data_IF_518742459405
#
_entry.id   IF_518742459405
#
_cell.length_a   1.000
_cell.length_b   1.000
_cell.length_c   1.000
_cell.angle_alpha   90.00
_cell.angle_beta   90.00
_cell.angle_gamma   90.00
#
_symmetry.space_group_name_H-M   'P 1'
#
loop_
_entity.id
_entity.type
_entity.pdbx_description
1 polymer ?
#
# COMPACT_ATOMS: atom_id res chain seq x y z
N UNK A 1 -13.04 -28.02 -2.55
CA UNK A 1 -12.02 -27.65 -3.22
C UNK A 1 -13.96 -26.84 -3.98
N UNK A 2 -14.00 -25.45 -3.61
CA UNK A 2 -14.81 -25.10 -4.40
C UNK A 2 -14.34 -23.70 -5.19
N UNK A 3 -14.60 -24.20 -6.40
CA UNK A 3 -13.69 -23.12 -7.47
C UNK A 3 -14.75 -21.49 -7.74
N UNK A 4 -14.26 -20.46 -7.34
CA UNK A 4 -15.60 -19.63 -8.09
C UNK A 4 -14.66 -18.33 -9.12
N UNK A 5 -15.38 -18.85 -10.07
CA UNK A 5 -15.12 -17.97 -11.45
C UNK A 5 -15.97 -17.00 -11.79
N UNK A 6 -15.30 -15.42 -11.38
CA UNK A 6 -16.16 -14.48 -12.10
C UNK A 6 -16.04 -13.67 -13.40
N UNK A 7 -17.07 -13.36 -13.87
CA UNK A 7 -17.31 -13.22 -15.56
C UNK A 7 -17.62 -11.66 -15.27
N UNK A 8 -17.08 -10.69 -15.93
CA UNK A 8 -17.44 -9.45 -16.28
C UNK A 8 -17.89 -9.32 -17.68
N UNK A 9 -19.18 -8.83 -17.70
CA UNK A 9 -19.55 -8.45 -19.09
C UNK A 9 -19.15 -6.88 -19.11
N UNK A 10 -18.97 -6.50 -20.25
CA UNK A 10 -18.58 -5.41 -20.49
C UNK A 10 -19.67 -4.99 -21.34
N UNK A 11 -20.34 -3.35 -20.84
CA UNK A 11 -21.77 -2.81 -21.85
C UNK A 11 -20.85 -1.77 -22.70
N UNK A 12 -21.22 -2.05 -23.82
CA UNK A 12 -20.75 -0.60 -24.84
C UNK A 12 -21.68 -0.06 -24.65
N UNK A 13 -21.58 1.72 -24.25
CA UNK A 13 -22.70 2.83 -24.05
C UNK A 13 -21.71 3.93 -24.47
N UNK A 14 -22.18 4.17 -25.84
CA UNK A 14 -21.66 5.55 -26.94
C UNK A 14 -21.92 6.94 -26.45
N UNK A 15 -20.64 7.62 -26.97
CA UNK A 15 -20.18 9.05 -26.96
C UNK A 15 -21.91 9.68 -27.50
N UNK A 16 -22.02 11.12 -26.92
CA UNK A 16 -21.81 11.93 -27.27
C UNK A 16 -22.57 13.35 -26.79
N UNK A 17 -21.99 14.48 -26.60
CA UNK A 17 -22.33 15.92 -26.57
C UNK A 17 -23.54 16.27 -25.57
N UNK A 18 -23.18 17.06 -24.56
CA UNK A 18 -23.33 18.23 -24.23
C UNK A 18 -22.82 19.31 -22.96
N UNK A 19 -23.49 20.48 -23.08
CA UNK A 19 -21.81 21.88 -22.23
C UNK A 19 -22.87 22.25 -21.51
N UNK A 20 -22.19 22.36 -20.64
CA UNK A 20 -22.52 23.62 -18.90
C UNK A 20 -23.58 23.13 -18.07
N UNK A 21 -22.53 23.18 -17.07
CA UNK A 21 -23.50 24.42 -15.92
C UNK A 21 -22.47 24.22 -14.46
N UNK A 22 -21.79 25.61 -14.08
CA UNK A 22 -21.03 26.11 -12.85
C UNK A 22 -21.65 25.61 -12.14
N UNK A 23 -22.04 25.00 -10.68
CA UNK A 23 -22.09 25.02 -9.54
C UNK A 23 -20.74 25.14 -8.80
N UNK A 24 -21.00 26.10 -8.40
CA UNK A 24 -19.64 27.11 -7.15
C UNK A 24 -19.86 25.47 -5.53
N UNK A 25 -19.44 25.01 -5.19
CA UNK A 25 -19.19 24.58 -3.70
C UNK A 25 -17.46 24.16 -3.32
N UNK A 26 -17.11 25.40 -2.03
CA UNK A 26 -16.31 24.97 -1.53
C UNK A 26 -16.78 23.83 -0.18
N UNK A 27 -15.76 22.76 -0.31
CA UNK A 27 -15.98 21.75 0.79
C UNK A 27 -14.54 21.67 0.77
N UNK A 28 -13.66 22.36 2.00
CA UNK A 28 -12.38 21.93 2.55
C UNK A 28 -12.78 20.67 3.21
N UNK A 29 -11.99 19.53 2.44
CA UNK A 29 -12.31 18.19 3.16
C UNK A 29 -10.85 17.92 3.60
N UNK A 30 -10.05 17.09 4.54
CA UNK A 30 -9.01 17.06 5.42
C UNK A 30 -8.74 15.80 4.50
N UNK A 31 -7.06 15.85 4.17
CA UNK A 31 -6.61 14.67 3.99
C UNK A 31 -6.70 13.40 4.57
N UNK A 32 -7.66 12.26 3.85
CA UNK A 32 -7.92 11.26 4.18
C UNK A 32 -7.90 10.37 2.59
N UNK A 33 -7.05 9.67 2.23
CA UNK A 33 -7.45 8.45 0.77
C UNK A 33 -9.18 8.26 0.97
N UNK A 34 -9.90 9.09 -0.09
CA UNK A 34 -10.72 8.23 -0.12
C UNK A 34 -10.95 7.79 -1.45
N UNK A 35 -10.74 6.35 -1.19
CA UNK A 35 -10.86 5.09 -2.78
C UNK A 35 -12.29 4.82 -2.67
N UNK A 36 -12.93 5.31 -3.62
CA UNK A 36 -14.39 5.09 -4.29
C UNK A 36 -14.58 3.34 -4.77
N UNK A 37 -14.95 2.93 -3.86
CA UNK A 37 -15.09 1.15 -4.71
C UNK A 37 -16.93 1.34 -4.58
N UNK A 38 -17.39 1.55 -5.82
CA UNK A 38 -18.42 1.07 -6.40
C UNK A 38 -19.47 1.13 -4.78
N UNK A 39 -20.03 2.74 -4.64
CA UNK A 39 -20.85 2.59 -4.39
C UNK A 39 -21.77 2.42 -3.17
N UNK A 40 -21.14 1.91 -1.96
CA UNK A 40 -21.74 1.52 -0.31
C UNK A 40 -20.92 2.05 0.39
N UNK A 41 -21.41 3.38 0.86
CA UNK A 41 -20.54 4.16 2.29
C UNK A 41 -20.89 3.14 3.43
N UNK A 42 -19.58 2.88 4.12
CA UNK A 42 -19.61 2.49 5.36
C UNK A 42 -18.97 3.36 6.34
N UNK A 43 -20.09 3.61 7.21
CA UNK A 43 -19.92 4.54 8.70
C UNK A 43 -19.90 3.65 9.79
N UNK A 44 -18.92 3.62 10.49
CA UNK A 44 -18.79 2.89 11.53
C UNK A 44 -19.00 4.08 12.94
N UNK A 45 -19.94 3.92 13.29
CA UNK A 45 -19.96 4.83 14.78
C UNK A 45 -19.57 4.17 16.17
N UNK A 46 -18.93 5.24 16.47
CA UNK A 46 -18.38 4.80 17.83
C UNK A 46 -18.97 4.99 19.30
N UNK A 47 -19.96 4.39 19.76
CA UNK A 47 -20.13 4.80 21.24
C UNK A 47 -19.88 4.66 22.49
N UNK A 48 -18.94 5.30 23.13
CA UNK A 48 -18.58 5.81 24.19
C UNK A 48 -17.68 6.91 24.66
N UNK A 49 -17.69 6.94 26.41
CA UNK A 49 -18.18 8.00 26.71
C UNK A 49 -16.41 8.83 27.34
N UNK A 50 -16.26 9.73 27.25
CA UNK A 50 -15.21 10.82 27.42
C UNK A 50 -14.12 10.64 28.78
N UNK A 51 -13.35 10.59 28.73
CA UNK A 51 -12.03 10.38 29.96
C UNK A 51 -11.95 11.18 30.66
N UNK A 52 -12.05 10.33 31.86
CA UNK A 52 -11.76 11.35 33.32
C UNK A 52 -10.04 11.73 33.42
N UNK A 53 -9.73 12.98 33.42
CA UNK A 53 -8.53 13.16 33.62
C UNK A 53 -7.97 12.60 34.99
N UNK A 54 -6.82 12.41 34.81
CA UNK A 54 -5.77 12.16 36.35
C UNK A 54 -4.84 12.55 35.81
N UNK A 55 -4.01 13.78 36.44
CA UNK A 55 -2.73 13.80 35.64
C UNK A 55 -1.19 13.06 36.97
N UNK A 56 -0.45 12.45 36.35
CA UNK A 56 0.81 12.24 36.82
C UNK A 56 2.01 12.34 36.04
N UNK A 57 2.56 13.54 36.23
CA UNK A 57 3.92 13.08 36.26
C UNK A 57 5.25 12.05 35.28
N UNK A 58 5.18 12.74 33.87
CA UNK A 58 6.12 11.61 33.43
C UNK A 58 7.70 11.37 33.77
N UNK A 59 8.82 11.29 34.41
CA UNK A 59 10.29 11.11 34.06
C UNK A 59 9.89 11.09 32.42
N UNK A 60 10.81 11.42 31.78
CA UNK A 60 11.81 11.73 30.81
C UNK A 60 11.76 10.31 30.03
N UNK A 61 11.49 9.41 29.42
CA UNK A 61 11.26 8.61 29.06
C UNK A 61 12.14 8.41 27.84
N UNK A 62 12.81 7.91 27.20
CA UNK A 62 13.85 7.18 26.12
C UNK A 62 12.20 7.36 25.50
N UNK A 63 12.05 7.71 24.68
CA UNK A 63 11.27 7.57 23.47
C UNK A 63 11.51 5.82 23.31
N UNK A 64 10.94 4.67 23.52
CA UNK A 64 10.59 3.59 22.84
C UNK A 64 10.61 3.72 21.26
N UNK A 65 11.91 3.19 20.52
CA UNK A 65 11.24 3.34 19.49
C UNK A 65 10.34 2.10 18.96
N UNK A 66 9.34 2.62 17.75
CA UNK A 66 8.26 2.06 17.50
C UNK A 66 8.78 0.30 16.61
N UNK A 67 8.33 -0.66 17.17
CA UNK A 67 9.27 -1.59 16.46
C UNK A 67 8.48 -2.10 14.89
N UNK A 68 9.95 -2.25 14.03
CA UNK A 68 9.48 -3.06 12.37
C UNK A 68 8.44 -4.12 12.42
N UNK A 69 8.27 -4.49 11.47
CA UNK A 69 7.11 -5.92 10.82
C UNK A 69 8.35 -6.59 11.15
N UNK A 70 7.50 -8.32 11.52
CA UNK A 70 8.48 -9.08 11.70
C UNK A 70 8.54 -9.90 10.46
N UNK A 71 8.86 -10.70 9.76
CA UNK A 71 9.09 -11.66 9.02
C UNK A 71 9.27 -10.66 7.64
N UNK A 72 9.16 -11.84 6.22
CA UNK A 72 9.32 -11.97 4.78
C UNK A 72 7.96 -10.85 4.57
N UNK A 73 8.22 -9.85 4.13
CA UNK A 73 7.31 -9.28 2.99
C UNK A 73 6.93 -9.46 1.53
N UNK A 74 5.82 -9.07 1.37
CA UNK A 74 5.03 -9.43 0.45
C UNK A 74 5.01 -8.44 -0.61
N UNK A 75 5.21 -8.06 -2.03
CA UNK A 75 5.16 -7.18 -2.75
C UNK A 75 4.43 -7.16 -3.66
N UNK A 76 4.00 -6.57 -3.76
CA UNK A 76 3.05 -5.68 -5.40
C UNK A 76 4.02 -5.73 -6.62
N UNK A 77 3.59 -5.71 -7.29
CA UNK A 77 5.16 -5.27 -8.46
C UNK A 77 3.98 -4.73 -9.90
N UNK A 78 4.23 -3.57 -9.79
CA UNK A 78 3.77 -2.89 -11.14
C UNK A 78 4.48 -2.92 -12.35
N UNK A 79 4.00 -3.39 -13.91
CA UNK A 79 4.50 -3.31 -15.11
C UNK A 79 3.92 -2.67 -16.07
N UNK A 80 4.41 -1.07 -16.42
CA UNK A 80 3.24 -0.73 -17.28
C UNK A 80 3.86 -1.37 -19.07
N UNK A 81 4.74 -1.65 -19.15
CA UNK A 81 5.00 -2.51 -20.45
C UNK A 81 6.81 -2.19 -20.36
N UNK A 82 6.76 -2.92 -22.03
CA UNK A 82 8.29 -2.51 -22.66
C UNK A 82 8.91 -1.38 -22.22
N UNK A 83 10.24 -1.10 -21.74
CA UNK A 83 10.52 0.31 -21.36
C UNK A 83 10.29 1.28 -20.57
N UNK A 84 8.99 0.74 -19.79
CA UNK A 84 8.36 1.08 -18.51
C UNK A 84 9.44 0.54 -17.45
N UNK A 85 9.54 1.37 -16.54
CA UNK A 85 10.55 1.61 -14.83
C UNK A 85 9.68 0.57 -14.31
N UNK A 86 9.93 -0.98 -14.14
CA UNK A 86 9.45 -1.77 -12.84
C UNK A 86 9.62 -1.29 -11.67
N UNK A 87 8.14 -1.30 -10.68
CA UNK A 87 7.97 -0.92 -9.12
C UNK A 87 7.63 -2.18 -8.66
N UNK A 88 8.39 -2.08 -6.98
CA UNK A 88 7.96 -3.39 -6.22
C UNK A 88 7.59 -2.09 -4.93
N UNK A 89 6.42 -2.88 -4.51
CA UNK A 89 5.70 -2.01 -3.43
C UNK A 89 5.53 -2.90 -2.45
N UNK A 90 5.62 -2.92 -1.23
CA UNK A 90 5.38 -3.74 0.26
C UNK A 90 4.27 -3.51 0.54
N UNK A 91 2.93 -4.96 0.78
CA UNK A 91 1.80 -4.49 0.72
C UNK A 91 1.38 -5.07 1.70
N UNK A 92 1.78 -6.25 2.12
CA UNK A 92 1.47 -6.94 3.42
C UNK A 92 2.90 -7.59 4.22
N UNK A 93 2.80 -7.97 4.81
CA UNK A 93 3.55 -9.13 5.57
C UNK A 93 3.23 -11.05 5.84
N UNK A 94 4.35 -11.74 5.93
CA UNK A 94 3.93 -13.20 5.82
C UNK A 94 4.47 -13.71 7.17
N UNK A 95 2.84 -14.07 7.59
CA UNK A 95 2.36 -14.56 9.04
C UNK A 95 2.44 -16.55 9.18
N UNK A 96 3.71 -16.69 9.10
CA UNK A 96 2.92 -18.45 8.91
C UNK A 96 2.61 -18.50 7.83
N UNK A 97 2.99 -17.91 6.20
CA UNK A 97 2.58 -17.91 5.07
C UNK A 97 1.75 -17.33 4.79
N UNK A 98 0.51 -16.79 5.42
CA UNK A 98 -0.62 -16.15 5.54
C UNK A 98 -0.13 -14.81 5.54
N UNK A 99 -0.44 -14.02 4.20
CA UNK A 99 -0.57 -12.60 4.04
C UNK A 99 -1.52 -11.99 5.44
N UNK A 100 -0.64 -10.79 6.09
CA UNK A 100 -1.36 -10.00 6.94
C UNK A 100 -1.12 -8.83 6.62
N UNK A 101 -1.78 -7.70 7.15
CA UNK A 101 -1.84 -6.57 7.32
C UNK A 101 -0.20 -5.96 7.36
N UNK A 102 0.33 -4.90 6.68
CA UNK A 102 1.71 -3.89 6.74
C UNK A 102 0.75 -3.02 7.40
N UNK A 103 1.46 -3.16 9.04
CA UNK A 103 0.85 -1.90 10.03
C UNK A 103 1.98 -1.00 9.80
N UNK A 104 1.64 0.61 9.32
CA UNK A 104 1.98 1.44 9.61
C UNK A 104 1.44 2.42 10.19
N UNK A 105 2.73 3.05 11.50
CA UNK A 105 2.15 3.80 12.68
C UNK A 105 1.53 4.37 12.50
N UNK A 106 0.63 5.63 12.60
CA UNK A 106 -0.09 6.90 12.31
C UNK A 106 -0.40 7.59 13.61
N UNK A 107 0.46 8.43 13.62
CA UNK A 107 1.34 9.59 12.83
C UNK A 107 2.59 8.54 12.59
N UNK A 108 3.02 8.49 11.63
CA UNK A 108 4.92 7.73 11.26
C UNK A 108 5.65 8.32 12.37
N UNK A 109 6.39 7.53 12.94
CA UNK A 109 7.53 8.23 13.93
C UNK A 109 8.58 8.96 13.27
N UNK A 110 9.27 9.52 13.28
CA UNK A 110 10.30 9.83 12.41
C UNK A 110 11.38 9.03 12.64
N UNK A 111 12.43 8.63 11.27
CA UNK A 111 12.68 7.59 11.24
C UNK A 111 12.33 6.27 11.15
N UNK A 112 11.28 5.66 11.61
CA UNK A 112 10.19 5.04 11.26
C UNK A 112 10.76 4.39 9.75
N UNK A 113 10.49 5.61 8.71
CA UNK A 113 10.80 4.93 7.28
C UNK A 113 12.18 4.44 7.08
N UNK A 114 13.12 5.43 7.13
CA UNK A 114 14.25 4.87 7.07
C UNK A 114 15.09 4.01 7.61
N UNK A 115 14.50 3.01 8.97
CA UNK A 115 14.52 1.92 9.60
C UNK A 115 14.03 0.91 8.39
N UNK A 116 12.77 1.08 8.56
CA UNK A 116 12.31 -0.37 7.63
C UNK A 116 12.63 -0.10 6.16
N UNK A 117 13.05 1.00 5.26
CA UNK A 117 13.07 1.08 4.41
C UNK A 117 14.94 0.35 3.95
N UNK A 118 15.47 0.51 4.83
CA UNK A 118 16.58 -0.19 5.41
C UNK A 118 16.76 -1.64 6.00
N UNK A 119 15.61 -2.14 6.19
CA UNK A 119 15.47 -3.71 6.54
C UNK A 119 14.86 -4.22 5.64
N UNK A 120 14.22 -3.64 4.51
CA UNK A 120 13.41 -4.36 3.39
C UNK A 120 13.65 -4.17 2.37
N UNK A 121 14.49 -2.86 1.54
CA UNK A 121 14.03 -2.19 0.23
C UNK A 121 15.66 -2.12 0.26
N UNK A 122 16.53 -2.39 0.91
CA UNK A 122 17.75 -2.93 0.49
C UNK A 122 18.23 -2.74 -1.51
N UNK A 123 18.63 -1.94 -1.88
CA UNK A 123 19.40 -2.52 -3.46
C UNK A 123 20.11 -3.62 -3.78
N UNK A 124 19.68 -4.77 -4.68
CA UNK A 124 19.98 -5.95 -5.03
C UNK A 124 19.31 -6.68 -4.14
N UNK A 125 18.76 -6.84 -3.03
CA UNK A 125 17.11 -7.36 -2.70
C UNK A 125 16.80 -8.31 -3.36
N UNK A 126 17.07 -9.69 -3.82
CA UNK A 126 16.13 -10.52 -4.91
C UNK A 126 14.71 -10.87 -4.18
N UNK A 127 13.91 -10.35 -4.88
CA UNK A 127 12.52 -10.80 -4.95
C UNK A 127 11.89 -11.71 -5.82
N UNK A 128 11.19 -12.93 -5.04
CA UNK A 128 10.71 -13.90 -5.99
C UNK A 128 9.46 -13.78 -6.31
N UNK A 129 8.93 -14.35 -7.86
CA UNK A 129 7.98 -13.32 -8.80
C UNK A 129 7.05 -14.54 -8.44
N UNK A 130 5.88 -14.42 -8.12
CA UNK A 130 4.83 -15.56 -8.38
C UNK A 130 3.75 -15.02 -9.63
N UNK A 131 2.65 -15.67 -9.68
CA UNK A 131 1.57 -15.52 -10.34
C UNK A 131 1.04 -16.43 -10.68
N UNK A 132 -0.67 -16.71 -9.97
CA UNK A 132 -1.60 -18.04 -10.03
C UNK A 132 -1.09 -19.25 -9.02
N UNK A 133 -0.10 -18.84 -8.01
CA UNK A 133 0.51 -19.93 -7.41
C UNK A 133 1.83 -20.28 -8.13
N UNK A 134 2.27 -20.19 -9.05
CA UNK A 134 3.85 -20.46 -9.23
C UNK A 134 4.00 -19.55 -9.05
N UNK A 135 5.75 -19.95 -9.51
CA UNK A 135 6.97 -19.26 -9.73
C UNK A 135 7.05 -18.91 -10.93
N UNK A 136 6.94 -17.33 -11.44
CA UNK A 136 7.24 -17.01 -13.02
C UNK A 136 8.71 -16.77 -13.31
N UNK A 137 9.27 -15.56 -12.00
CA UNK A 137 10.86 -15.67 -11.91
C UNK A 137 11.32 -15.01 -10.62
N UNK A 138 11.99 -13.98 -10.54
CA UNK A 138 12.49 -12.92 -9.61
C UNK A 138 12.77 -11.44 -10.28
N UNK A 139 12.75 -10.58 -9.53
CA UNK A 139 13.34 -9.28 -9.85
C UNK A 139 14.31 -8.79 -8.49
N UNK A 140 14.94 -7.95 -8.94
CA UNK A 140 16.12 -7.36 -8.10
C UNK A 140 15.59 -6.01 -7.70
N UNK A 141 15.62 -5.58 -6.20
CA UNK A 141 15.73 -4.21 -6.21
C UNK A 141 16.59 -3.23 -7.19
N UNK A 142 16.54 -1.77 -7.23
CA UNK A 142 17.76 -1.89 -7.90
C UNK A 142 17.78 -0.27 -7.96
N UNK A 143 16.92 0.32 -7.25
CA UNK A 143 17.32 1.85 -7.02
C UNK A 143 17.15 2.58 -5.20
N UNK A 144 16.85 3.62 -4.86
CA UNK A 144 16.87 4.26 -3.53
C UNK A 144 14.57 3.87 -3.93
N UNK A 145 14.27 3.45 -2.32
CA UNK A 145 12.84 3.94 -2.52
C UNK A 145 12.21 5.38 -2.34
N UNK A 146 11.02 5.67 -2.95
CA UNK A 146 10.54 6.46 -2.85
C UNK A 146 9.12 6.94 -2.88
N UNK A 147 8.54 7.74 -2.17
CA UNK A 147 7.02 8.15 -1.85
C UNK A 147 6.27 8.69 -2.85
N UNK A 148 5.72 7.92 -3.72
CA UNK A 148 4.49 8.78 -4.88
C UNK A 148 3.35 9.56 -4.52
N UNK A 149 3.08 9.46 -3.10
CA UNK A 149 1.46 10.20 -2.37
C UNK A 149 1.83 10.18 -0.98
N UNK A 150 1.61 11.41 -0.19
CA UNK A 150 1.99 10.91 0.99
C UNK A 150 0.65 10.25 1.35
N UNK A 151 1.22 9.63 2.56
CA UNK A 151 0.10 8.69 3.24
C UNK A 151 0.17 6.88 2.67
N UNK A 152 0.93 7.28 1.26
CA UNK A 152 1.23 5.68 0.48
C UNK A 152 2.28 5.24 1.40
N UNK A 153 2.26 3.78 1.19
CA UNK A 153 3.60 2.99 0.82
C UNK A 153 4.86 3.08 0.12
N UNK A 154 6.28 3.46 0.26
CA UNK A 154 7.22 3.59 -0.93
C UNK A 154 6.68 2.45 -1.86
N UNK A 155 7.46 3.43 -2.52
CA UNK A 155 7.96 2.18 -3.95
C UNK A 155 9.13 2.16 -4.24
N UNK A 156 10.08 0.82 -4.72
CA UNK A 156 11.05 0.55 -4.87
C UNK A 156 11.34 0.24 -6.53
N UNK A 157 12.29 1.18 -6.73
CA UNK A 157 12.44 0.94 -8.41
C UNK A 157 13.20 -0.90 -8.37
N UNK A 158 12.68 -1.58 -9.36
CA UNK A 158 13.22 -2.65 -9.89
C UNK A 158 13.35 -3.41 -11.38
N UNK A 159 14.13 -4.33 -11.75
CA UNK A 159 14.76 -4.93 -12.98
C UNK A 159 14.47 -6.12 -12.56
N UNK A 160 13.31 -6.84 -13.62
CA UNK A 160 13.46 -8.26 -13.77
C UNK A 160 14.60 -9.06 -13.67
N UNK A 161 14.91 -10.29 -13.83
CA UNK A 161 15.74 -11.41 -13.66
C UNK A 161 15.76 -12.52 -15.01
N UNK A 162 13.73 -12.66 -14.85
CA UNK A 162 13.07 -13.61 -15.96
C UNK A 162 11.81 -12.75 -15.95
N UNK A 163 11.35 -12.28 -17.09
CA UNK A 163 10.40 -12.16 -17.04
C UNK A 163 9.30 -12.98 -18.05
N UNK A 164 7.93 -13.57 -17.54
CA UNK A 164 7.47 -14.40 -18.10
C UNK A 164 7.32 -14.21 -19.58
N UNK A 165 7.58 -14.95 -20.25
CA UNK A 165 7.05 -15.23 -22.02
C UNK A 165 8.28 -14.83 -23.11
N UNK A 166 9.62 -15.29 -22.33
CA UNK A 166 10.74 -14.55 -23.60
C UNK A 166 10.94 -16.20 -23.79
#
# INVERSE_FOLDING_TARGET
MTMYTMRVQGLLIGRRFVRATLVLSLLATAGGCEIEWGGASVYLEDPSPPPVESPSAEPSAERAEVPLPEGPLLWAVRFDGPGSELLAMPVARMVDGVPAALEYPEPTPEGFRERFEAAFSTEGTELTLGAEGARIGSLVLAGPPRVLDAGCPSVVPASALVLPGT
#
